data_IF_655769862762
#
_entry.id   IF_655769862762
#
_cell.length_a   1.000
_cell.length_b   1.000
_cell.length_c   1.000
_cell.angle_alpha   90.00
_cell.angle_beta   90.00
_cell.angle_gamma   90.00
#
_symmetry.space_group_name_H-M   'P 1'
#
loop_
_entity.id
_entity.type
_entity.pdbx_description
1 polymer ?
#
# COMPACT_ATOMS: atom_id res chain seq x y z
N UNK A 1 3.83 12.31 22.57
CA UNK A 1 2.45 11.85 22.03
C UNK A 1 3.13 11.73 21.07
N UNK A 2 3.63 9.60 20.79
CA UNK A 2 3.85 8.95 20.00
C UNK A 2 4.79 9.68 19.00
N UNK A 3 6.31 9.86 19.10
CA UNK A 3 7.12 8.71 17.66
C UNK A 3 7.24 7.50 17.35
N UNK A 4 6.40 7.80 16.19
CA UNK A 4 6.11 6.45 15.00
C UNK A 4 7.55 6.63 14.33
N UNK A 5 8.92 5.66 14.40
CA UNK A 5 8.95 4.83 13.75
C UNK A 5 9.35 4.87 12.52
N UNK A 6 10.27 5.45 12.85
CA UNK A 6 11.45 5.26 11.14
C UNK A 6 11.89 3.69 11.59
N UNK A 7 11.20 2.18 10.76
CA UNK A 7 11.93 1.27 11.10
C UNK A 7 11.07 0.18 10.54
N UNK A 8 9.23 0.49 11.06
CA UNK A 8 8.06 -0.52 10.87
C UNK A 8 7.89 -0.69 8.92
N UNK A 9 8.06 -1.88 8.88
CA UNK A 9 7.17 -2.51 7.52
C UNK A 9 5.81 -1.90 7.12
N UNK A 10 5.05 -1.90 6.44
CA UNK A 10 4.04 -1.81 6.10
C UNK A 10 3.36 -2.61 6.05
N UNK A 11 3.62 -4.16 5.96
CA UNK A 11 3.08 -4.83 6.91
C UNK A 11 2.70 -5.48 8.10
N UNK A 12 4.16 -4.95 8.60
CA UNK A 12 3.79 -5.06 10.37
C UNK A 12 2.76 -3.82 10.52
N UNK A 13 3.31 -2.81 10.45
CA UNK A 13 1.83 -1.48 10.80
C UNK A 13 0.74 -2.12 10.48
N UNK A 14 0.40 -2.58 9.10
CA UNK A 14 -1.20 -3.41 8.93
C UNK A 14 -1.41 -4.45 9.74
N UNK A 15 -0.89 -5.21 10.79
CA UNK A 15 -0.92 -6.19 11.95
C UNK A 15 -1.25 -5.25 12.78
N UNK A 16 -0.33 -4.24 13.15
CA UNK A 16 -1.10 -3.16 14.59
C UNK A 16 -2.08 -3.00 13.93
N UNK A 17 -2.50 -2.32 13.12
CA UNK A 17 -4.03 -1.14 13.15
C UNK A 17 -4.79 -2.39 13.06
N UNK A 18 -4.91 -3.95 12.44
CA UNK A 18 -5.88 -4.41 12.64
C UNK A 18 -6.30 -4.88 14.21
N UNK A 19 -5.25 -5.09 14.91
CA UNK A 19 -5.02 -5.52 15.99
C UNK A 19 -6.04 -4.00 17.03
N UNK A 20 -5.64 -3.21 16.72
CA UNK A 20 -6.31 -1.90 17.06
C UNK A 20 -7.73 -1.69 16.40
N UNK A 21 -8.14 -1.61 15.26
CA UNK A 21 -9.42 -2.40 14.90
C UNK A 21 -10.26 -3.11 15.60
N UNK A 22 -9.52 -4.15 15.98
CA UNK A 22 -10.22 -5.17 16.88
C UNK A 22 -10.89 -4.31 18.31
N UNK A 23 -9.37 -4.21 19.16
CA UNK A 23 -9.58 -3.39 20.30
C UNK A 23 -11.00 -2.24 20.57
N UNK A 24 -10.65 -1.35 19.24
CA UNK A 24 -11.62 -0.21 19.57
C UNK A 24 -13.00 -0.71 18.82
N UNK A 25 -13.40 -2.05 18.18
CA UNK A 25 -14.54 -2.79 18.03
C UNK A 25 -15.51 -3.11 19.38
N UNK A 26 -14.18 -3.98 20.05
CA UNK A 26 -14.60 -4.18 21.19
C UNK A 26 -14.77 -3.27 22.29
N UNK A 27 -14.11 -2.41 22.36
CA UNK A 27 -14.68 -1.43 23.46
C UNK A 27 -15.42 -0.28 23.13
N UNK A 28 -16.07 0.15 21.53
CA UNK A 28 -16.80 0.95 21.44
C UNK A 28 -17.53 0.70 20.65
N UNK A 29 -18.07 -0.86 20.28
CA UNK A 29 -18.99 -1.86 19.60
C UNK A 29 -19.13 -1.63 18.58
N UNK A 30 -18.61 -2.74 17.68
CA UNK A 30 -18.85 -3.18 16.55
C UNK A 30 -19.81 -2.68 15.43
N UNK A 31 -20.58 -1.88 16.00
CA UNK A 31 -21.81 -0.92 14.72
C UNK A 31 -21.10 0.50 15.35
N UNK A 32 -20.17 0.68 15.95
CA UNK A 32 -19.87 2.33 16.37
C UNK A 32 -19.02 3.19 15.07
N UNK A 33 -19.16 4.69 14.45
CA UNK A 33 -18.62 5.32 14.03
C UNK A 33 -16.96 4.56 14.10
N UNK A 34 -16.53 4.91 15.25
CA UNK A 34 -15.01 4.51 15.64
C UNK A 34 -14.76 3.09 15.13
N UNK A 35 -15.29 2.45 15.55
CA UNK A 35 -15.06 0.69 14.89
C UNK A 35 -14.86 0.89 13.32
N UNK A 36 -15.76 1.89 12.70
CA UNK A 36 -15.61 1.66 11.02
C UNK A 36 -14.60 2.51 10.61
N UNK A 37 -14.06 3.42 11.21
CA UNK A 37 -13.06 4.69 11.11
C UNK A 37 -11.92 3.90 11.57
N UNK A 38 -11.78 2.75 12.37
CA UNK A 38 -10.43 1.79 12.46
C UNK A 38 -10.22 0.58 11.26
N UNK A 39 -11.30 0.58 10.90
CA UNK A 39 -11.57 -0.20 9.73
C UNK A 39 -10.94 0.42 8.38
N UNK A 40 -11.85 1.82 8.08
CA UNK A 40 -10.79 2.50 7.08
C UNK A 40 -9.59 2.64 7.22
N UNK A 41 -8.97 2.83 8.12
CA UNK A 41 -7.97 3.02 8.09
C UNK A 41 -6.70 1.67 8.00
N UNK A 42 -7.71 0.11 8.05
CA UNK A 42 -6.66 -0.80 7.55
C UNK A 42 -7.10 -1.29 6.24
N UNK A 43 -8.65 -0.77 5.46
CA UNK A 43 -8.43 -0.60 4.39
C UNK A 43 -7.55 0.05 3.46
N UNK A 44 -7.05 1.49 3.83
CA UNK A 44 -5.91 2.20 3.40
C UNK A 44 -5.09 1.50 3.13
N UNK A 45 -4.19 1.13 4.29
CA UNK A 45 -2.92 0.32 4.46
C UNK A 45 -2.99 -1.11 3.24
N UNK A 46 -4.25 -1.40 3.46
CA UNK A 46 -4.39 -2.92 2.51
C UNK A 46 -4.51 -2.46 1.28
N UNK A 47 -4.90 -1.54 0.45
CA UNK A 47 -4.94 -0.72 -0.68
C UNK A 47 -3.47 -0.28 -1.16
N UNK A 48 -2.68 0.03 -0.52
CA UNK A 48 -1.19 0.39 -0.55
C UNK A 48 -0.47 -0.31 -0.70
N UNK A 49 -0.35 -1.26 0.05
CA UNK A 49 0.30 -2.80 -0.02
C UNK A 49 -0.16 -3.84 -1.54
N UNK A 50 -1.26 -3.38 -2.11
CA UNK A 50 -1.34 -3.96 -3.08
C UNK A 50 -0.96 -3.43 -4.32
N UNK A 51 -1.07 -1.80 -4.23
CA UNK A 51 -0.65 -0.70 -5.23
C UNK A 51 0.92 -1.33 -4.82
N UNK A 52 1.95 -1.02 -4.35
CA UNK A 52 3.48 -1.74 -4.16
C UNK A 52 3.28 -2.86 -5.28
N UNK A 53 2.91 -4.23 -4.51
CA UNK A 53 3.04 -5.22 -5.57
C UNK A 53 2.39 -5.14 -6.66
N UNK A 54 1.86 -4.33 -7.31
CA UNK A 54 1.33 -4.16 -8.64
C UNK A 54 2.46 -3.18 -9.40
N UNK A 55 3.23 -1.91 -9.04
CA UNK A 55 3.39 -1.33 -9.29
C UNK A 55 5.39 -1.31 -9.36
N UNK A 56 5.47 -2.55 -8.96
CA UNK A 56 7.01 -3.39 -8.75
C UNK A 56 7.35 -4.00 -9.37
N UNK A 57 6.00 -4.41 -10.68
CA UNK A 57 6.47 -5.74 -11.29
C UNK A 57 6.44 -4.66 -12.93
N UNK A 58 7.67 -4.50 -13.53
CA UNK A 58 7.84 -4.26 -14.87
C UNK A 58 8.17 -5.28 -15.66
N UNK A 59 7.30 -5.34 -17.06
CA UNK A 59 7.57 -6.46 -17.57
C UNK A 59 8.97 -6.60 -18.06
N UNK A 60 9.56 -7.63 -18.50
CA UNK A 60 10.71 -7.74 -19.34
C UNK A 60 11.14 -6.70 -20.48
N UNK A 61 10.08 -6.55 -21.02
CA UNK A 61 10.10 -5.55 -22.42
C UNK A 61 9.86 -4.19 -21.39
N UNK A 62 9.39 -3.52 -20.50
CA UNK A 62 9.53 -2.40 -19.96
C UNK A 62 10.57 -1.78 -19.61
N UNK A 63 11.89 -3.08 -18.83
CA UNK A 63 12.86 -3.27 -18.10
C UNK A 63 13.55 -2.96 -19.19
N UNK A 64 13.44 -3.60 -20.53
CA UNK A 64 14.53 -3.62 -21.58
C UNK A 64 14.14 -2.00 -22.19
N UNK A 65 13.27 -1.43 -22.97
CA UNK A 65 12.96 -0.31 -23.08
C UNK A 65 13.69 1.26 -22.42
N UNK A 66 13.38 0.97 -21.01
CA UNK A 66 14.35 1.77 -19.59
C UNK A 66 15.41 2.14 -19.99
N UNK A 67 16.21 0.39 -20.42
CA UNK A 67 17.91 0.92 -20.83
C UNK A 67 18.00 1.02 -21.82
N UNK A 68 17.05 0.68 -22.62
CA UNK A 68 17.54 0.68 -24.28
C UNK A 68 16.63 1.58 -24.70
N UNK A 69 16.37 3.06 -24.72
CA UNK A 69 15.21 3.81 -25.21
C UNK A 69 15.45 4.17 -26.68
N UNK A 70 16.81 3.36 -27.19
CA UNK A 70 16.57 4.01 -28.83
C UNK A 70 16.64 2.41 -29.51
N UNK A 71 16.73 1.55 -28.53
CA UNK A 71 16.24 0.21 -29.53
C UNK A 71 14.68 0.63 -30.27
N UNK A 72 14.71 -0.40 -31.51
CA UNK A 72 13.64 -0.20 -32.92
C UNK A 72 12.22 -0.67 -31.82
N UNK A 73 12.31 -1.43 -31.55
CA UNK A 73 10.76 -1.94 -30.32
C UNK A 73 10.43 -0.56 -29.27
N UNK A 74 11.75 0.13 -28.68
CA UNK A 74 11.31 1.22 -27.78
C UNK A 74 11.31 2.67 -28.01
N UNK A 75 11.24 2.77 -29.52
CA UNK A 75 11.02 4.44 -29.91
C UNK A 75 9.78 5.01 -29.95
N UNK A 76 9.18 5.82 -28.98
CA UNK A 76 8.04 6.51 -29.00
C UNK A 76 8.56 7.62 -29.59
N UNK A 77 7.37 7.95 -30.95
CA UNK A 77 7.80 9.27 -31.17
C UNK A 77 5.97 9.97 -31.32
N UNK A 78 6.98 11.51 -30.77
CA UNK A 78 5.71 12.43 -30.65
C UNK A 78 4.76 12.54 -31.98
N UNK A 79 3.09 12.77 -31.72
CA UNK A 79 2.27 12.87 -33.11
C UNK A 79 1.76 14.05 -32.67
#
# INVERSE_FOLDING_TARGET
>A
MTQLEEGITIEQRLTELVDQAHDVCDTDGTTSDQCASAWDAVEEVQAEISHRRSSDVKSSFTTYCDDHPDAAECRIYDV
#
